data_IF_593018668669
#
_entry.id   IF_593018668669
#
_cell.length_a   1.000
_cell.length_b   1.000
_cell.length_c   1.000
_cell.angle_alpha   90.00
_cell.angle_beta   90.00
_cell.angle_gamma   90.00
#
_symmetry.space_group_name_H-M   'P 1'
#
loop_
_entity.id
_entity.type
_entity.pdbx_description
1 polymer ?
#
# COMPACT_ATOMS: atom_id res chain seq x y z
N UNK A 1 -10.29 -3.05 12.84
CA UNK A 1 -11.07 -3.30 13.64
C UNK A 1 -11.09 -4.89 12.95
N UNK A 2 -11.53 -6.08 14.15
CA UNK A 2 -11.52 -7.28 13.47
C UNK A 2 -13.38 -7.48 13.35
N UNK A 3 -13.68 -7.93 12.19
CA UNK A 3 -15.40 -8.18 11.69
C UNK A 3 -16.06 -8.64 13.20
N UNK A 4 -17.12 -8.20 13.53
CA UNK A 4 -17.99 -9.40 14.74
C UNK A 4 -17.66 -10.40 13.99
N UNK A 5 -17.64 -11.23 15.29
CA UNK A 5 -17.67 -12.66 14.75
C UNK A 5 -19.30 -12.93 14.18
N UNK A 6 -19.45 -13.71 13.30
CA UNK A 6 -20.89 -13.91 12.66
C UNK A 6 -21.44 -15.01 13.78
N UNK A 7 -22.26 -14.70 14.05
CA UNK A 7 -23.32 -15.67 15.50
C UNK A 7 -24.00 -16.92 14.48
N UNK A 8 -23.41 -18.02 14.57
CA UNK A 8 -23.69 -19.03 13.62
C UNK A 8 -24.77 -19.91 14.45
N UNK A 9 -25.12 -19.73 16.07
CA UNK A 9 -26.34 -20.11 16.23
C UNK A 9 -28.11 -19.85 15.26
N UNK A 10 -27.93 -19.22 14.89
CA UNK A 10 -28.88 -18.32 14.51
C UNK A 10 -29.26 -19.10 13.58
N UNK A 11 -28.48 -20.28 12.58
CA UNK A 11 -28.18 -21.31 11.54
C UNK A 11 -29.27 -22.55 11.96
N UNK A 12 -29.55 -22.89 13.54
CA UNK A 12 -29.60 -24.11 13.84
C UNK A 12 -30.42 -24.18 14.86
N UNK A 13 -31.26 -23.34 15.49
CA UNK A 13 -31.97 -23.50 16.38
C UNK A 13 -33.22 -24.03 16.61
N UNK A 14 -34.30 -23.73 15.06
CA UNK A 14 -35.51 -23.91 14.40
C UNK A 14 -36.31 -24.00 13.35
N UNK A 15 -34.88 -24.46 12.29
CA UNK A 15 -35.16 -24.92 11.44
C UNK A 15 -36.07 -24.02 10.28
N UNK A 16 -36.08 -22.77 10.70
CA UNK A 16 -36.36 -21.30 9.95
C UNK A 16 -35.34 -20.96 9.20
N UNK A 17 -34.82 -21.16 7.93
CA UNK A 17 -34.05 -20.49 6.96
C UNK A 17 -34.49 -19.25 6.79
N UNK A 18 -33.89 -17.94 8.15
CA UNK A 18 -34.02 -16.84 7.54
C UNK A 18 -33.27 -16.47 6.32
N UNK A 19 -34.29 -15.98 5.49
CA UNK A 19 -34.09 -15.17 3.94
C UNK A 19 -32.76 -13.81 4.19
N UNK A 20 -32.73 -13.82 5.09
CA UNK A 20 -31.88 -12.59 6.17
C UNK A 20 -30.15 -12.79 5.97
N UNK A 21 -29.97 -14.39 5.89
CA UNK A 21 -28.77 -14.63 6.05
C UNK A 21 -27.71 -14.19 4.76
N UNK A 22 -27.90 -13.88 3.57
CA UNK A 22 -27.75 -13.27 2.51
C UNK A 22 -26.94 -11.87 3.09
N UNK A 23 -27.88 -11.17 3.43
CA UNK A 23 -28.05 -9.72 3.97
C UNK A 23 -26.90 -9.11 5.00
N UNK A 24 -27.03 -9.85 5.85
CA UNK A 24 -26.39 -10.36 6.80
C UNK A 24 -24.43 -10.40 6.99
N UNK A 25 -24.38 -11.33 5.28
CA UNK A 25 -23.29 -11.25 4.78
C UNK A 25 -22.31 -10.00 4.06
N UNK A 26 -23.16 -9.56 3.81
CA UNK A 26 -22.91 -8.15 3.43
C UNK A 26 -22.76 -6.78 3.94
N UNK A 27 -21.59 -6.37 4.24
CA UNK A 27 -21.06 -5.26 5.16
C UNK A 27 -20.37 -4.41 4.15
N UNK A 28 -20.75 -3.14 4.16
CA UNK A 28 -20.04 -1.29 3.74
C UNK A 28 -18.80 -1.26 4.91
N UNK A 29 -17.50 -1.37 4.43
CA UNK A 29 -17.19 -0.84 4.91
C UNK A 29 -16.18 0.11 4.42
N UNK A 30 -15.67 1.14 5.34
CA UNK A 30 -14.22 1.95 4.93
C UNK A 30 -12.65 1.48 4.76
N UNK A 31 -12.65 0.73 3.95
CA UNK A 31 -10.88 0.44 3.81
C UNK A 31 -10.44 1.29 2.91
N UNK A 32 -8.81 1.35 3.23
CA UNK A 32 -7.61 1.95 2.94
C UNK A 32 -7.27 1.59 1.43
N UNK A 33 -8.08 2.45 0.46
CA UNK A 33 -7.43 1.41 -0.96
C UNK A 33 -6.32 2.76 -0.99
N UNK A 34 -4.88 1.73 -1.77
CA UNK A 34 -3.82 2.68 -2.08
C UNK A 34 -3.53 2.33 -3.53
N UNK A 35 -3.57 4.22 -4.04
CA UNK A 35 -3.21 4.12 -5.21
C UNK A 35 -2.05 4.42 -5.89
N UNK A 36 -1.69 3.42 -7.01
CA UNK A 36 -0.06 3.32 -7.63
C UNK A 36 -0.59 4.02 -9.06
N UNK A 37 0.09 5.03 -9.09
CA UNK A 37 0.04 5.71 -10.41
C UNK A 37 1.81 5.82 -11.12
N UNK A 38 1.68 5.84 -12.17
CA UNK A 38 2.95 6.33 -13.00
C UNK A 38 3.62 5.53 -14.45
N UNK A 39 4.31 6.23 -15.12
CA UNK A 39 4.01 5.98 -16.78
C UNK A 39 3.09 5.60 -17.24
N UNK A 40 1.79 6.20 -16.96
CA UNK A 40 0.80 6.34 -17.50
C UNK A 40 -0.42 5.15 -17.44
N UNK A 41 0.36 4.50 -16.38
CA UNK A 41 0.06 3.07 -15.56
C UNK A 41 -1.43 3.43 -14.09
N UNK A 42 -2.29 2.90 -14.03
CA UNK A 42 -2.83 3.49 -12.84
C UNK A 42 -3.23 1.62 -11.54
N UNK A 43 -3.18 2.05 -11.21
CA UNK A 43 -3.47 0.42 -9.99
C UNK A 43 -4.16 0.56 -8.88
N UNK A 44 -5.25 0.11 -8.55
CA UNK A 44 -5.91 0.27 -6.93
C UNK A 44 -5.36 -1.31 -6.37
N UNK A 45 -4.93 -0.92 -5.06
CA UNK A 45 -4.47 -1.71 -4.13
C UNK A 45 -5.17 -1.37 -2.69
N UNK A 46 -5.46 -3.04 -2.38
CA UNK A 46 -5.59 -2.98 -1.21
C UNK A 46 -4.77 -3.08 0.35
N UNK A 47 -3.36 -3.55 -0.10
CA UNK A 47 -2.29 -3.21 0.98
C UNK A 47 -1.32 -2.46 0.83
N UNK A 48 -0.42 -1.98 1.66
CA UNK A 48 0.74 -1.31 1.27
C UNK A 48 1.41 -2.46 0.52
N UNK A 49 1.84 -2.99 1.07
CA UNK A 49 3.41 -3.78 0.56
C UNK A 49 2.22 -4.45 -0.88
N UNK A 50 1.24 -4.36 -1.58
CA UNK A 50 1.25 -4.54 -2.70
C UNK A 50 1.07 -3.72 -3.26
N UNK A 51 0.88 -2.57 -2.81
CA UNK A 51 1.12 -1.23 -4.18
C UNK A 51 2.91 -1.07 -3.83
N UNK A 52 3.43 -1.28 -2.88
CA UNK A 52 5.25 -0.82 -3.06
C UNK A 52 5.34 -2.06 -4.51
N UNK A 53 4.96 -3.61 -4.45
CA UNK A 53 5.00 -4.30 -5.26
C UNK A 53 4.89 -3.68 -6.47
N UNK A 54 3.70 -3.60 -6.55
CA UNK A 54 3.06 -3.14 -7.80
C UNK A 54 3.53 -1.54 -8.24
N UNK A 55 3.87 -0.73 -8.01
CA UNK A 55 5.14 0.36 -8.16
C UNK A 55 6.20 -0.38 -8.56
N UNK A 56 7.26 -1.11 -7.97
CA UNK A 56 8.31 -1.67 -7.95
C UNK A 56 8.44 -2.45 -9.50
N UNK A 57 7.12 -2.98 -9.88
CA UNK A 57 7.17 -4.08 -11.26
C UNK A 57 6.81 -2.71 -11.92
N UNK A 58 6.17 -1.95 -12.10
CA UNK A 58 5.64 -0.94 -13.02
C UNK A 58 7.35 0.07 -13.50
N UNK A 59 8.33 0.24 -12.34
CA UNK A 59 9.56 0.54 -12.70
C UNK A 59 10.33 0.03 -13.34
N UNK A 60 10.40 -1.45 -12.44
CA UNK A 60 11.59 -1.83 -13.41
C UNK A 60 11.11 -2.43 -14.76
N UNK A 61 9.58 -2.74 -15.20
CA UNK A 61 9.35 -2.59 -16.53
C UNK A 61 9.91 -1.59 -17.40
N UNK A 62 9.52 -0.90 -16.81
CA UNK A 62 9.84 0.54 -17.89
C UNK A 62 11.28 0.72 -17.99
N UNK A 63 12.32 0.31 -17.07
CA UNK A 63 13.56 0.36 -17.34
C UNK A 63 13.80 -1.00 -18.15
N UNK A 64 13.50 -2.06 -18.58
CA UNK A 64 13.75 -3.38 -19.34
C UNK A 64 13.13 -2.65 -20.43
N UNK A 65 11.60 -2.39 -20.63
CA UNK A 65 11.05 -2.78 -21.79
C UNK A 65 12.28 -1.08 -22.70
N UNK A 66 12.58 -0.01 -22.10
CA UNK A 66 13.83 1.03 -22.64
C UNK A 66 15.18 0.64 -23.40
N UNK A 67 15.48 -0.68 -22.38
CA UNK A 67 16.53 -1.44 -21.96
C UNK A 67 16.59 -2.50 -23.45
N UNK A 68 15.41 -2.61 -24.05
CA UNK A 68 15.13 -3.26 -25.16
C UNK A 68 15.16 -5.08 -24.43
N UNK A 69 15.68 -5.32 -23.18
CA UNK A 69 15.78 -7.01 -22.45
C UNK A 69 14.22 -7.18 -21.73
N UNK A 70 14.64 -8.48 -22.49
CA UNK A 70 13.18 -9.47 -22.20
C UNK A 70 13.02 -9.58 -20.44
N UNK A 71 12.18 -9.83 -20.20
CA UNK A 71 11.31 -9.93 -18.58
C UNK A 71 11.50 -11.44 -18.38
N UNK A 72 11.17 -12.19 -19.03
CA UNK A 72 10.50 -13.37 -18.85
C UNK A 72 11.29 -14.40 -19.56
N UNK A 73 11.69 -15.64 -19.34
CA UNK A 73 12.14 -16.43 -20.37
C UNK A 73 11.12 -16.74 -21.57
N UNK A 74 11.63 -17.46 -23.19
CA UNK A 74 10.81 -17.86 -23.85
C UNK A 74 9.49 -18.42 -23.45
N UNK A 75 8.53 -18.25 -24.44
CA UNK A 75 7.05 -18.87 -23.59
C UNK A 75 7.10 -20.62 -24.15
N UNK A 76 6.92 -21.60 -23.45
CA UNK A 76 6.88 -22.93 -23.67
C UNK A 76 5.14 -23.52 -24.10
N UNK A 77 5.57 -24.58 -24.83
CA UNK A 77 4.62 -25.37 -25.35
C UNK A 77 4.45 -26.12 -24.56
N UNK A 78 3.19 -26.70 -23.82
CA UNK A 78 2.65 -28.06 -22.98
C UNK A 78 1.69 -28.53 -23.20
N UNK A 79 1.75 -29.88 -23.30
CA UNK A 79 0.63 -30.64 -24.20
C UNK A 79 0.00 -30.91 -22.58
N UNK A 80 -1.39 -30.37 -22.91
CA UNK A 80 -2.71 -30.70 -22.67
C UNK A 80 -3.45 -32.34 -22.29
N UNK A 81 -4.00 -32.66 -20.95
CA UNK A 81 -4.27 -33.99 -20.86
C UNK A 81 -5.60 -34.40 -22.68
N UNK A 82 -5.88 -33.57 -23.13
CA UNK A 82 -6.85 -33.52 -24.08
C UNK A 82 -5.79 -33.35 -25.78
N UNK A 83 -4.66 -33.63 -25.41
CA UNK A 83 -3.20 -33.29 -26.46
C UNK A 83 -2.96 -32.42 -26.94
N UNK A 84 -3.95 -31.42 -26.43
CA UNK A 84 -3.85 -29.92 -27.25
C UNK A 84 -2.77 -28.92 -26.61
N UNK A 85 -2.16 -28.20 -27.38
CA UNK A 85 -1.07 -27.70 -26.99
C UNK A 85 -0.99 -25.99 -26.74
N UNK A 86 -0.80 -25.86 -25.14
CA UNK A 86 -1.30 -24.86 -24.52
C UNK A 86 0.33 -23.96 -24.37
N UNK A 87 0.38 -22.77 -24.68
CA UNK A 87 1.76 -21.84 -24.43
C UNK A 87 1.77 -21.19 -22.78
N UNK A 88 2.31 -21.73 -22.82
CA UNK A 88 2.88 -21.05 -20.98
C UNK A 88 3.55 -20.39 -21.17
N UNK A 89 3.55 -18.77 -20.83
CA UNK A 89 4.57 -17.69 -20.59
C UNK A 89 6.00 -18.36 -19.48
N UNK A 90 6.96 -18.04 -19.99
CA UNK A 90 8.10 -18.66 -19.33
C UNK A 90 8.37 -17.95 -17.97
N UNK A 91 9.20 -18.65 -16.88
CA UNK A 91 9.29 -17.69 -15.49
C UNK A 91 10.21 -15.67 -16.16
N UNK A 92 9.96 -15.38 -14.57
CA UNK A 92 11.05 -14.25 -14.43
C UNK A 92 12.07 -14.57 -15.14
N UNK A 93 12.61 -13.65 -15.32
CA UNK A 93 14.15 -13.59 -15.39
C UNK A 93 14.84 -13.16 -13.87
N UNK A 94 16.17 -14.29 -13.54
CA UNK A 94 16.41 -13.82 -12.24
C UNK A 94 17.01 -12.30 -12.45
N UNK A 95 17.61 -11.92 -13.30
CA UNK A 95 17.93 -10.46 -13.38
C UNK A 95 16.65 -9.44 -13.32
N UNK A 96 15.45 -9.31 -13.98
CA UNK A 96 14.38 -9.12 -13.32
C UNK A 96 13.63 -9.07 -12.30
N UNK A 97 13.77 -10.01 -11.00
CA UNK A 97 13.52 -10.28 -10.27
C UNK A 97 14.57 -9.58 -9.71
N UNK A 98 15.58 -9.88 -9.32
CA UNK A 98 16.91 -8.85 -8.73
C UNK A 98 16.39 -7.42 -8.90
N UNK A 99 16.28 -7.17 -10.09
CA UNK A 99 16.06 -5.47 -10.64
C UNK A 99 14.71 -4.70 -9.57
N UNK A 100 13.57 -5.95 -9.38
CA UNK A 100 12.41 -5.59 -9.03
C UNK A 100 12.78 -5.54 -7.69
N UNK A 101 13.35 -6.33 -6.80
CA UNK A 101 13.35 -6.44 -5.24
C UNK A 101 14.13 -5.12 -5.08
N UNK A 102 15.52 -4.61 -5.61
CA UNK A 102 16.46 -3.73 -5.66
C UNK A 102 15.10 -2.59 -5.37
N UNK A 103 13.96 -2.59 -6.34
CA UNK A 103 13.27 -1.63 -6.82
C UNK A 103 12.19 -1.19 -5.49
N UNK A 104 11.68 -2.83 -4.83
CA UNK A 104 10.63 -2.69 -3.29
C UNK A 104 11.55 -1.89 -2.43
N UNK A 105 13.29 -2.46 -2.45
CA UNK A 105 14.16 -2.07 -0.99
C UNK A 105 14.17 -0.20 -1.04
N UNK A 106 14.27 0.07 -2.10
CA UNK A 106 14.43 1.22 -2.59
C UNK A 106 13.65 2.43 -2.02
N UNK A 107 12.15 1.68 -2.24
CA UNK A 107 10.98 2.70 -2.20
C UNK A 107 10.72 2.92 -0.32
N UNK A 108 10.47 1.37 0.40
CA UNK A 108 10.53 1.61 1.29
C UNK A 108 11.48 1.96 2.23
N UNK A 109 13.00 2.29 1.85
CA UNK A 109 13.59 3.30 2.56
C UNK A 109 13.82 4.52 2.26
N UNK A 110 12.89 5.14 0.97
CA UNK A 110 12.33 6.65 0.91
C UNK A 110 11.16 6.58 1.83
N UNK A 111 10.35 5.50 1.50
CA UNK A 111 9.37 6.01 2.44
C UNK A 111 10.00 6.17 4.01
N UNK A 112 10.54 5.37 4.49
CA UNK A 112 11.07 5.76 6.02
C UNK A 112 11.81 6.62 6.28
N UNK A 113 12.64 7.17 5.04
CA UNK A 113 12.93 8.24 5.59
C UNK A 113 12.19 9.26 5.33
N UNK A 114 11.26 9.63 4.26
CA UNK A 114 9.87 10.40 4.19
C UNK A 114 9.58 10.44 5.86
N UNK A 115 9.45 9.16 6.30
CA UNK A 115 8.73 9.25 7.74
C UNK A 115 9.10 10.22 8.66
N UNK A 116 10.77 9.48 8.94
CA UNK A 116 11.43 10.42 9.28
C UNK A 116 11.60 11.90 9.51
N UNK A 117 11.66 12.57 8.30
CA UNK A 117 11.33 13.74 7.60
C UNK A 117 10.31 14.77 8.70
N UNK A 118 8.81 13.90 8.27
CA UNK A 118 7.72 14.28 8.75
C UNK A 118 7.76 14.33 10.19
N UNK A 119 7.89 13.27 11.26
CA UNK A 119 8.36 13.51 12.49
C UNK A 119 9.22 14.29 12.88
N UNK A 120 10.39 14.91 12.74
CA UNK A 120 11.29 15.64 12.85
C UNK A 120 10.63 17.01 12.50
N UNK A 121 9.66 17.17 11.34
CA UNK A 121 8.86 18.66 11.06
C UNK A 121 7.55 19.18 12.13
N UNK A 122 7.27 17.92 12.78
CA UNK A 122 6.38 18.14 13.66
C UNK A 122 6.96 18.34 14.95
N UNK A 123 8.28 18.07 15.08
CA UNK A 123 8.64 18.63 16.54
C UNK A 123 9.15 20.01 16.53
N UNK A 124 10.09 20.06 15.18
CA UNK A 124 9.86 21.81 15.16
C UNK A 124 8.74 22.15 15.23
N UNK A 125 7.57 21.80 14.80
CA UNK A 125 6.61 22.82 14.97
C UNK A 125 6.29 23.23 16.32
N UNK A 126 6.15 21.94 17.14
CA UNK A 126 5.79 21.98 18.51
C UNK A 126 6.59 22.90 18.88
N UNK A 127 7.95 22.33 18.97
CA UNK A 127 9.14 23.99 19.73
C UNK A 127 8.46 25.26 18.80
N UNK A 128 8.64 25.57 17.89
CA UNK A 128 8.35 26.86 17.53
C UNK A 128 6.85 27.44 18.00
N UNK A 129 5.87 26.67 18.46
CA UNK A 129 4.30 27.63 19.18
C UNK A 129 5.11 27.32 20.04
N UNK A 130 5.67 27.16 21.30
CA UNK A 130 6.08 27.13 22.28
C UNK A 130 6.62 28.33 22.48
N UNK A 131 7.91 28.51 21.56
CA UNK A 131 8.69 29.24 22.00
C UNK A 131 7.84 30.68 21.82
N UNK A 132 7.15 30.54 20.56
CA UNK A 132 6.07 31.83 20.22
C UNK A 132 5.18 32.00 21.44
N UNK A 133 4.60 31.46 22.17
CA UNK A 133 3.82 31.35 23.65
C UNK A 133 4.81 32.30 24.29
N UNK A 134 6.11 32.07 24.95
CA UNK A 134 6.98 32.35 25.89
C UNK A 134 7.36 33.64 25.68
N UNK A 135 7.40 33.89 24.12
CA UNK A 135 8.21 35.26 23.76
C UNK A 135 6.87 36.35 23.84
N UNK A 136 5.52 35.64 23.98
CA UNK A 136 4.24 36.51 23.70
C UNK A 136 4.14 37.03 25.39
N UNK A 137 4.27 36.00 26.24
CA UNK A 137 4.01 36.11 27.72
C UNK A 137 5.25 37.00 28.32
N UNK A 138 6.62 36.79 27.50
CA UNK A 138 7.41 37.35 28.13
C UNK A 138 7.17 39.05 27.29
N UNK A 139 6.80 39.42 26.39
CA UNK A 139 6.45 40.72 26.11
C UNK A 139 5.15 41.23 26.64
N UNK A 140 4.52 40.33 27.40
CA UNK A 140 3.31 41.28 28.24
C UNK A 140 3.75 41.38 29.56
N UNK A 141 4.71 40.51 30.01
CA UNK A 141 5.19 40.72 31.61
C UNK A 141 6.06 41.88 31.20
N UNK A 142 6.97 42.08 30.66
CA UNK A 142 7.74 43.38 30.11
C UNK A 142 6.93 44.78 30.14
N UNK A 143 6.01 44.81 29.45
CA UNK A 143 4.59 46.21 29.33
C UNK A 143 3.82 46.57 30.70
N UNK A 144 3.93 45.28 31.48
CA UNK A 144 3.44 45.32 32.59
C UNK A 144 3.70 45.56 33.99
N UNK A 145 5.22 45.64 34.02
CA UNK A 145 6.01 46.42 35.04
C UNK A 145 6.10 47.87 34.59
N UNK A 146 5.36 49.00 35.49
CA UNK A 146 5.72 49.97 35.65
C UNK A 146 7.17 50.68 36.26
N UNK A 147 7.70 51.40 35.65
CA UNK A 147 8.73 52.40 35.87
C UNK A 147 8.63 53.36 37.28
#
# INVERSE_FOLDING_TARGET
>A
MKPKKIDYSRFYADGIISGSGIDDAFSIQKLPVYIVSRHGRYYKRWSRDSAINRLAHIMTQKVFNRAGHKTNYPTQPIIGEDNEVHWKIGELLPSYIQCHNRAVRRIRLLLKRRKGIDVLRKKYIDAFCEYERLRKEFINITKQQPG
#
